data_IF_693428370782
#
_entry.id   IF_693428370782
#
_cell.length_a   1.000
_cell.length_b   1.000
_cell.length_c   1.000
_cell.angle_alpha   90.00
_cell.angle_beta   90.00
_cell.angle_gamma   90.00
#
_symmetry.space_group_name_H-M   'P 1'
#
loop_
_entity.id
_entity.type
_entity.pdbx_description
1 polymer ?
#
# COMPACT_ATOMS: atom_id res chain seq x y z
N UNK A 1 -4.75 -10.34 25.49
CA UNK A 1 -3.46 -11.03 24.88
C UNK A 1 -2.59 -10.08 24.84
N UNK A 2 -1.20 -10.67 25.09
CA UNK A 2 0.13 -9.28 25.25
C UNK A 2 0.24 -9.39 23.88
N UNK A 3 0.71 -8.06 22.62
CA UNK A 3 1.01 -8.14 21.56
C UNK A 3 2.48 -7.96 21.73
N UNK A 4 3.38 -8.90 21.58
CA UNK A 4 4.75 -8.73 21.59
C UNK A 4 5.12 -8.07 20.69
N UNK A 5 5.85 -6.84 20.15
CA UNK A 5 6.66 -5.86 19.29
C UNK A 5 7.87 -6.94 18.75
N UNK A 6 8.29 -6.77 17.73
CA UNK A 6 9.34 -7.60 17.43
C UNK A 6 9.78 -6.69 16.25
N UNK A 7 10.85 -7.05 15.30
CA UNK A 7 11.70 -6.73 14.50
C UNK A 7 11.98 -7.79 13.51
N UNK A 8 11.23 -8.20 12.26
CA UNK A 8 11.82 -9.22 11.26
C UNK A 8 13.38 -8.86 10.72
N UNK A 9 13.59 -9.47 10.60
CA UNK A 9 15.25 -9.69 10.41
C UNK A 9 15.54 -10.86 9.90
N UNK A 10 15.89 -11.00 8.53
CA UNK A 10 16.73 -12.06 7.99
C UNK A 10 15.76 -13.87 8.34
N UNK A 11 14.22 -13.79 8.30
CA UNK A 11 13.67 -14.63 8.64
C UNK A 11 12.86 -15.02 9.79
N UNK A 12 14.04 -14.37 11.32
CA UNK A 12 14.03 -14.38 12.57
C UNK A 12 12.73 -12.97 13.11
N UNK A 13 11.85 -13.24 13.67
CA UNK A 13 11.36 -12.17 14.53
C UNK A 13 11.68 -12.23 15.78
N UNK A 14 12.29 -10.94 15.91
CA UNK A 14 13.42 -10.72 17.24
C UNK A 14 12.72 -9.43 17.80
N UNK A 15 12.04 -9.84 19.72
CA UNK A 15 11.29 -9.16 19.96
C UNK A 15 11.97 -7.78 20.71
N UNK A 16 11.11 -6.99 20.38
CA UNK A 16 12.11 -5.53 21.29
C UNK A 16 12.02 -5.58 22.53
N UNK A 17 11.36 -5.86 23.55
CA UNK A 17 10.78 -6.30 24.81
C UNK A 17 11.13 -7.82 25.07
N UNK A 18 11.71 -8.26 26.56
CA UNK A 18 11.83 -9.63 27.11
C UNK A 18 10.59 -10.67 26.97
N UNK A 19 10.02 -11.14 26.61
CA UNK A 19 9.08 -12.09 26.41
C UNK A 19 8.94 -13.01 27.26
N UNK A 20 7.74 -13.27 28.25
CA UNK A 20 7.73 -14.07 29.02
C UNK A 20 7.32 -15.80 28.13
N UNK A 21 7.87 -16.40 27.86
CA UNK A 21 7.25 -17.79 26.87
C UNK A 21 7.96 -18.92 27.49
N UNK A 22 7.25 -19.89 27.34
CA UNK A 22 8.15 -20.93 27.38
C UNK A 22 8.71 -21.50 26.01
N UNK A 23 10.54 -22.19 26.07
CA UNK A 23 11.57 -22.68 25.05
C UNK A 23 10.39 -23.42 24.37
N UNK A 24 9.91 -23.44 22.99
CA UNK A 24 9.39 -24.58 22.19
C UNK A 24 7.45 -24.15 22.55
N UNK A 25 6.95 -23.38 23.06
CA UNK A 25 5.92 -22.38 22.82
C UNK A 25 5.36 -22.30 21.36
N UNK A 26 4.05 -22.96 20.94
CA UNK A 26 3.31 -22.77 19.70
C UNK A 26 2.58 -21.07 19.48
N UNK A 27 3.13 -20.37 19.37
CA UNK A 27 2.50 -18.84 18.97
C UNK A 27 1.90 -18.66 17.46
N UNK A 28 0.87 -18.12 17.26
CA UNK A 28 0.24 -17.23 15.99
C UNK A 28 0.45 -16.06 15.75
N UNK A 29 0.85 -15.75 14.51
CA UNK A 29 1.50 -14.88 14.60
C UNK A 29 0.67 -13.79 13.62
N UNK A 30 0.14 -12.40 13.67
CA UNK A 30 -0.50 -11.85 13.16
C UNK A 30 1.07 -10.64 12.28
N UNK A 31 1.26 -10.42 11.40
CA UNK A 31 1.76 -9.31 10.78
C UNK A 31 1.05 -8.24 10.66
N UNK A 32 1.48 -7.14 11.16
CA UNK A 32 1.09 -5.84 10.85
C UNK A 32 1.99 -4.99 10.30
N UNK A 33 2.20 -4.42 9.16
CA UNK A 33 3.14 -3.29 8.57
C UNK A 33 2.83 -2.23 9.76
N UNK A 34 3.96 -1.84 10.69
CA UNK A 34 3.42 -0.86 11.26
C UNK A 34 4.16 0.42 11.22
N UNK A 35 4.92 0.46 10.03
CA UNK A 35 5.35 1.46 8.59
C UNK A 35 3.95 1.52 8.07
N UNK A 36 3.29 2.62 7.87
CA UNK A 36 2.20 3.42 6.87
C UNK A 36 3.07 2.92 5.97
N UNK A 37 2.61 1.38 4.79
CA UNK A 37 2.79 1.45 3.54
C UNK A 37 3.62 2.76 2.57
N UNK A 38 4.48 3.18 2.65
CA UNK A 38 5.06 3.97 2.54
C UNK A 38 4.77 4.04 0.72
N UNK A 39 4.04 4.76 0.35
CA UNK A 39 3.44 4.77 -0.56
C UNK A 39 4.77 5.74 -1.52
N UNK A 40 5.15 4.52 -1.94
CA UNK A 40 6.72 5.44 -2.82
C UNK A 40 7.79 6.04 -1.45
N UNK A 41 8.85 6.80 -1.86
CA UNK A 41 9.59 7.54 -1.31
C UNK A 41 8.73 8.62 -1.07
N UNK A 42 8.42 9.02 0.23
CA UNK A 42 8.04 10.39 0.92
C UNK A 42 7.22 11.12 0.52
N UNK A 43 5.82 10.71 -0.04
CA UNK A 43 4.90 11.72 -0.20
C UNK A 43 3.67 11.03 0.94
N UNK A 44 2.85 12.04 1.21
CA UNK A 44 1.47 11.63 2.25
C UNK A 44 0.40 11.21 0.88
N UNK A 45 -0.63 10.80 1.46
CA UNK A 45 -1.51 10.25 0.74
C UNK A 45 -2.10 11.34 0.17
N UNK A 46 -1.95 12.54 0.88
CA UNK A 46 -2.58 13.97 0.05
C UNK A 46 -1.46 14.46 -1.36
N UNK A 47 -0.77 14.00 -1.13
CA UNK A 47 0.19 14.26 -2.31
C UNK A 47 0.23 13.20 -3.30
N UNK A 48 -0.13 11.95 -3.08
CA UNK A 48 -0.39 11.06 -4.02
C UNK A 48 -2.10 11.43 -4.41
N UNK A 49 -2.82 12.06 -3.63
CA UNK A 49 -4.46 12.36 -4.78
C UNK A 49 -4.12 13.44 -5.06
N UNK A 50 -2.78 14.55 -5.05
CA UNK A 50 -2.96 15.68 -5.14
C UNK A 50 -2.77 15.56 -7.31
N UNK A 51 -1.21 14.48 -7.08
CA UNK A 51 -0.52 14.13 -8.19
C UNK A 51 -1.63 13.31 -9.59
N UNK A 52 -2.61 12.74 -8.92
CA UNK A 52 -3.57 12.19 -9.62
C UNK A 52 -4.78 12.98 -10.10
N UNK A 53 -4.68 13.70 -9.06
CA UNK A 53 -5.72 15.01 -9.70
C UNK A 53 -5.22 15.94 -11.07
N UNK A 54 -4.08 15.79 -10.72
CA UNK A 54 -2.82 17.02 -11.69
C UNK A 54 -3.36 16.48 -13.20
N UNK A 55 -2.94 15.27 -13.19
CA UNK A 55 -3.09 14.08 -14.64
C UNK A 55 -4.46 13.98 -15.34
N UNK A 56 -5.44 14.00 -14.02
CA UNK A 56 -7.35 14.13 -14.60
C UNK A 56 -7.51 15.51 -15.21
N UNK A 57 -6.53 16.58 -14.51
CA UNK A 57 -6.57 18.14 -14.97
C UNK A 57 -6.34 18.12 -16.58
N UNK A 58 -5.54 17.30 -17.01
CA UNK A 58 -5.10 17.69 -18.49
C UNK A 58 -6.16 17.65 -19.62
N UNK A 59 -6.80 18.89 -20.13
CA UNK A 59 -7.23 18.38 -21.30
C UNK A 59 -6.24 17.85 -22.61
N UNK A 60 -6.60 16.66 -23.23
CA UNK A 60 -6.21 16.35 -24.77
C UNK A 60 -7.18 16.81 -25.91
N UNK A 61 -6.63 17.50 -26.98
CA UNK A 61 -7.08 17.90 -28.10
C UNK A 61 -6.87 16.68 -28.76
N UNK A 62 -8.01 15.61 -28.84
CA UNK A 62 -7.84 14.42 -29.78
C UNK A 62 -8.18 14.59 -31.18
N UNK A 63 -8.78 16.08 -31.29
CA UNK A 63 -8.95 16.30 -32.84
C UNK A 63 -10.34 15.68 -33.28
N UNK A 64 -10.89 14.89 -32.27
CA UNK A 64 -12.41 14.33 -32.53
C UNK A 64 -13.36 15.19 -31.99
N UNK A 65 -14.26 15.60 -32.34
CA UNK A 65 -15.54 15.90 -31.92
C UNK A 65 -16.45 15.02 -30.68
N UNK A 66 -16.75 14.14 -31.24
CA UNK A 66 -17.21 12.85 -30.18
C UNK A 66 -16.40 11.89 -30.05
N UNK A 67 -15.69 11.88 -29.19
CA UNK A 67 -15.09 10.51 -29.19
C UNK A 67 -15.43 9.36 -28.36
N UNK A 68 -16.88 10.01 -27.73
CA UNK A 68 -17.45 8.92 -27.12
C UNK A 68 -18.32 7.88 -28.12
N UNK A 69 -18.66 8.89 -29.64
CA UNK A 69 -19.56 7.75 -30.27
C UNK A 69 -18.75 6.19 -30.88
N UNK A 70 -17.56 6.72 -30.66
CA UNK A 70 -16.86 5.65 -31.46
C UNK A 70 -16.64 4.70 -30.23
N UNK A 71 -17.21 4.31 -28.74
CA UNK A 71 -17.18 3.52 -27.58
C UNK A 71 -17.12 2.12 -28.05
N UNK A 72 -17.81 1.58 -28.95
CA UNK A 72 -18.40 0.68 -29.68
C UNK A 72 -18.38 -0.01 -30.45
N UNK A 73 -17.12 0.77 -31.06
CA UNK A 73 -16.28 0.20 -32.49
C UNK A 73 -15.02 -0.63 -32.41
N UNK A 74 -14.94 -0.95 -31.38
CA UNK A 74 -13.72 -2.08 -30.64
C UNK A 74 -14.20 -2.79 -29.95
N UNK A 75 -15.56 -2.95 -29.33
CA UNK A 75 -16.55 -3.37 -28.49
C UNK A 75 -16.66 -4.98 -29.35
N UNK A 76 -16.60 -6.50 -28.96
CA UNK A 76 -16.64 -7.30 -29.60
C UNK A 76 -18.14 -7.86 -29.41
#
# INVERSE_FOLDING_TARGET
>A
MKTIHAIYENGVFRPTTPVDLAEGSEVTIEAKSVVPASSGPGESDEENMAAVYEILSHSYETGETDLAARHDEHQP
#
